data_IF_435219901821
#
_entry.id   IF_435219901821
#
_cell.length_a   1.000
_cell.length_b   1.000
_cell.length_c   1.000
_cell.angle_alpha   90.00
_cell.angle_beta   90.00
_cell.angle_gamma   90.00
#
_symmetry.space_group_name_H-M   'P 1'
#
loop_
_entity.id
_entity.type
_entity.pdbx_description
1 polymer ?
#
# COMPACT_ATOMS: atom_id res chain seq x y z
N UNK A 1 -2.95 13.11 5.55
CA UNK A 1 -2.73 13.08 7.23
C UNK A 1 -3.49 14.19 7.89
N UNK A 2 -2.96 15.75 7.86
CA UNK A 2 -3.75 16.20 8.67
C UNK A 2 -5.45 16.40 9.17
N UNK A 3 -6.07 16.17 7.56
CA UNK A 3 -7.36 16.15 7.63
C UNK A 3 -7.97 14.84 8.10
N UNK A 4 -8.20 13.97 7.26
CA UNK A 4 -8.43 12.31 7.86
C UNK A 4 -7.82 11.77 9.13
N UNK A 5 -6.60 11.52 9.56
CA UNK A 5 -5.82 11.05 10.63
C UNK A 5 -7.27 11.30 11.64
N UNK A 6 -7.22 12.31 12.32
CA UNK A 6 -8.35 12.58 13.44
C UNK A 6 -9.28 11.91 13.54
N UNK A 7 -9.61 12.27 12.02
CA UNK A 7 -11.73 11.71 11.69
C UNK A 7 -11.40 10.09 11.54
N UNK A 8 -9.99 9.49 11.26
CA UNK A 8 -10.37 7.88 11.21
C UNK A 8 -10.03 7.24 12.59
N UNK A 9 -9.32 7.82 12.73
CA UNK A 9 -9.12 7.86 14.95
C UNK A 9 -10.30 7.72 15.41
N UNK A 10 -11.07 8.89 15.46
CA UNK A 10 -12.68 8.95 16.16
C UNK A 10 -13.55 7.86 15.40
N UNK A 11 -13.26 7.26 14.66
CA UNK A 11 -14.10 6.32 13.62
C UNK A 11 -13.93 4.94 13.82
N UNK A 12 -12.54 4.92 14.30
CA UNK A 12 -11.49 3.74 14.71
C UNK A 12 -11.54 2.93 13.12
N UNK A 13 -11.21 3.67 11.90
CA UNK A 13 -10.47 3.18 10.62
C UNK A 13 -9.42 3.06 10.53
N UNK A 14 -8.54 1.97 9.89
CA UNK A 14 -7.87 2.04 9.27
C UNK A 14 -7.49 2.60 8.87
N UNK A 15 -6.09 3.17 8.40
CA UNK A 15 -5.29 4.01 7.07
C UNK A 15 -4.63 3.19 6.02
N UNK A 16 -5.07 2.54 4.74
CA UNK A 16 -3.91 1.66 4.06
C UNK A 16 -3.47 3.00 3.18
N UNK A 17 -2.15 2.78 3.18
CA UNK A 17 -1.68 3.64 1.99
C UNK A 17 -0.25 3.19 1.09
N UNK A 18 -0.41 3.21 -0.07
CA UNK A 18 1.09 3.09 -0.70
C UNK A 18 1.80 4.42 -0.90
N UNK A 19 1.95 5.02 -0.07
CA UNK A 19 2.39 6.37 -0.11
C UNK A 19 3.78 6.02 0.63
N UNK A 20 4.50 5.49 1.11
CA UNK A 20 5.64 4.86 1.39
C UNK A 20 6.53 5.37 0.27
N UNK A 21 6.76 5.06 -1.31
CA UNK A 21 7.14 4.86 -1.94
C UNK A 21 8.40 4.23 -2.19
N UNK A 22 9.73 5.03 -2.58
CA UNK A 22 10.87 4.63 -1.94
C UNK A 22 11.72 4.72 -0.32
N UNK A 23 11.05 5.52 0.26
CA UNK A 23 11.00 5.54 1.59
C UNK A 23 9.79 5.19 2.92
N UNK A 24 9.40 3.97 2.86
CA UNK A 24 8.21 3.71 3.85
C UNK A 24 8.55 3.91 5.04
N UNK A 25 10.25 3.91 5.48
CA UNK A 25 9.91 4.42 6.72
C UNK A 25 10.28 6.11 7.54
N UNK A 26 10.81 6.96 6.49
CA UNK A 26 10.88 8.28 5.91
C UNK A 26 9.01 8.41 6.20
N UNK A 27 8.21 7.55 5.58
CA UNK A 27 7.00 8.34 5.04
C UNK A 27 6.13 7.49 6.93
N UNK A 28 6.17 6.81 7.28
CA UNK A 28 6.45 6.58 8.88
C UNK A 28 6.26 7.49 9.55
N UNK A 29 7.90 8.13 9.92
CA UNK A 29 8.16 9.15 10.76
C UNK A 29 7.65 9.87 10.30
N UNK A 30 7.13 10.18 8.82
CA UNK A 30 6.20 11.90 8.79
C UNK A 30 4.55 11.90 8.78
N UNK A 31 4.00 10.42 9.29
CA UNK A 31 3.41 10.57 9.98
C UNK A 31 2.76 10.55 11.40
N UNK A 32 3.84 9.45 11.95
CA UNK A 32 4.29 10.19 13.64
C UNK A 32 4.33 11.46 13.78
N UNK A 33 5.37 12.24 13.20
CA UNK A 33 5.37 13.94 13.39
C UNK A 33 3.80 14.95 13.07
N UNK A 34 3.29 14.05 12.02
CA UNK A 34 1.72 14.94 11.69
C UNK A 34 0.92 14.59 12.78
N UNK A 35 0.68 13.12 13.72
CA UNK A 35 -0.30 12.79 14.65
C UNK A 35 0.35 13.47 15.81
N UNK A 36 1.70 13.62 16.49
CA UNK A 36 2.23 14.02 17.48
C UNK A 36 2.16 15.68 17.25
N UNK A 37 2.27 16.20 16.04
CA UNK A 37 1.26 17.93 15.88
C UNK A 37 0.04 18.05 16.25
N UNK A 38 -0.75 17.07 16.54
CA UNK A 38 -2.48 16.83 16.57
C UNK A 38 -2.74 16.46 18.13
N UNK A 39 -1.54 16.23 18.74
CA UNK A 39 -2.07 15.59 20.06
C UNK A 39 -2.56 13.98 19.93
N UNK A 40 -2.00 13.88 18.72
CA UNK A 40 -2.86 12.36 18.37
C UNK A 40 -1.45 10.96 18.87
N UNK A 41 -2.34 9.81 19.18
CA UNK A 41 -1.20 8.79 19.86
C UNK A 41 -1.94 8.04 18.65
N UNK A 42 -0.36 7.30 17.71
CA UNK A 42 -0.80 6.16 16.77
C UNK A 42 -0.12 5.41 16.73
N UNK A 43 -0.78 4.19 16.51
CA UNK A 43 0.36 3.04 16.00
C UNK A 43 0.18 3.03 14.21
N UNK A 44 1.59 3.14 13.91
CA UNK A 44 1.91 3.18 12.39
C UNK A 44 2.52 1.92 11.69
N UNK A 45 2.19 0.90 11.03
CA UNK A 45 2.72 -0.33 10.39
C UNK A 45 3.42 -0.37 9.07
N UNK A 46 4.39 -1.22 8.89
CA UNK A 46 4.91 -0.56 7.58
C UNK A 46 5.29 -2.11 7.34
N UNK A 47 4.72 -2.19 5.89
CA UNK A 47 4.87 -3.48 4.91
C UNK A 47 5.59 -2.70 3.45
N UNK A 48 7.11 -3.03 3.43
CA UNK A 48 7.58 -3.14 2.13
C UNK A 48 8.93 -4.26 2.41
N UNK A 49 9.72 -3.99 0.87
CA UNK A 49 10.48 -4.95 0.55
C UNK A 49 11.56 -4.50 1.21
N UNK A 50 12.55 -5.60 1.88
CA UNK A 50 13.74 -5.13 2.21
C UNK A 50 14.97 -6.31 0.96
N UNK A 51 15.88 -5.39 0.68
CA UNK A 51 17.25 -5.96 -0.13
C UNK A 51 18.13 -6.85 0.96
N UNK A 52 18.01 -8.19 0.88
CA UNK A 52 19.05 -8.87 1.63
C UNK A 52 20.10 -8.98 1.11
N UNK A 53 21.16 -8.19 1.12
CA UNK A 53 22.48 -8.74 0.60
C UNK A 53 23.30 -9.81 1.19
N UNK A 54 22.61 -10.41 2.02
CA UNK A 54 23.68 -11.90 2.36
C UNK A 54 23.59 -12.79 1.82
N UNK A 55 23.14 -13.05 0.16
CA UNK A 55 23.84 -14.32 -0.40
C UNK A 55 25.00 -13.70 -0.80
N UNK A 56 26.35 -13.90 -0.16
CA UNK A 56 27.12 -14.34 -0.03
C UNK A 56 27.50 -15.69 -0.75
N UNK A 57 27.42 -16.72 -1.55
CA UNK A 57 27.44 -17.43 -2.00
C UNK A 57 26.83 -17.73 -3.57
N UNK A 58 25.65 -16.51 -3.85
CA UNK A 58 25.46 -16.61 -5.18
C UNK A 58 26.05 -16.04 -6.05
N UNK A 59 26.66 -15.95 -7.39
CA UNK A 59 27.68 -15.39 -8.10
C UNK A 59 26.65 -14.35 -8.75
N UNK A 60 25.43 -14.03 -8.01
CA UNK A 60 24.75 -12.51 -7.98
C UNK A 60 25.57 -11.39 -7.55
N UNK A 61 27.04 -11.48 -8.37
CA UNK A 61 27.05 -9.59 -7.93
C UNK A 61 26.15 -8.80 -8.53
N UNK A 62 25.36 -7.82 -7.80
CA UNK A 62 24.89 -6.62 -8.39
C UNK A 62 25.54 -6.33 -9.43
N UNK A 63 24.95 -6.81 -10.40
CA UNK A 63 25.39 -6.96 -11.83
C UNK A 63 24.97 -5.49 -12.35
N UNK A 64 25.77 -4.33 -11.91
CA UNK A 64 25.61 -2.87 -12.37
C UNK A 64 24.66 -2.94 -12.69
N UNK A 65 23.50 -3.03 -11.80
CA UNK A 65 22.27 -2.65 -12.40
C UNK A 65 21.95 -0.98 -12.53
N UNK A 66 21.69 -0.81 -13.92
CA UNK A 66 21.65 0.31 -14.27
C UNK A 66 20.42 0.93 -13.32
N UNK A 67 20.77 1.38 -12.03
CA UNK A 67 20.70 1.63 -10.84
C UNK A 67 20.06 3.18 -11.27
N UNK A 68 19.09 3.67 -12.56
CA UNK A 68 18.62 4.79 -12.52
C UNK A 68 18.35 5.90 -11.50
N UNK A 69 19.04 6.79 -10.74
CA UNK A 69 19.13 7.75 -9.95
C UNK A 69 18.13 7.57 -9.12
N UNK A 70 16.64 7.00 -9.13
CA UNK A 70 15.56 6.96 -8.54
C UNK A 70 15.59 5.42 -8.23
N UNK A 71 16.53 4.91 -7.81
CA UNK A 71 16.14 3.13 -7.02
C UNK A 71 15.30 2.45 -7.95
N UNK A 72 15.12 1.02 -7.66
CA UNK A 72 14.83 -0.32 -8.34
C UNK A 72 13.04 -0.69 -6.97
N UNK A 73 11.56 -0.05 -7.26
CA UNK A 73 11.07 -1.00 -6.30
C UNK A 73 9.97 -2.08 -6.77
N UNK A 74 9.86 -2.87 -6.61
CA UNK A 74 9.11 -4.04 -6.55
C UNK A 74 7.56 -3.55 -6.32
N UNK A 75 6.51 -4.14 -7.57
CA UNK A 75 5.07 -3.92 -6.87
C UNK A 75 4.82 -5.04 -5.91
N UNK A 76 4.59 -4.94 -4.66
CA UNK A 76 3.86 -6.16 -4.14
C UNK A 76 2.54 -6.06 -4.08
N UNK A 77 1.67 -7.25 -4.00
CA UNK A 77 0.76 -7.68 -3.56
C UNK A 77 0.12 -7.20 -2.34
N UNK A 78 -1.14 -8.55 -1.95
CA UNK A 78 -1.79 -7.70 -0.88
C UNK A 78 -1.58 -8.22 0.57
N UNK A 79 0.06 -9.65 -0.23
CA UNK A 79 0.03 -10.21 1.50
C UNK A 79 0.75 -9.39 2.34
N UNK A 80 1.23 -8.89 2.22
CA UNK A 80 2.50 -7.87 3.29
C UNK A 80 1.67 -7.22 3.89
N UNK A 81 0.67 -6.41 3.45
CA UNK A 81 -0.23 -5.99 4.38
C UNK A 81 -1.61 -6.62 5.54
N UNK A 82 -1.72 -7.95 4.66
CA UNK A 82 -3.08 -8.52 5.75
C UNK A 82 -1.98 -8.98 7.22
N UNK A 83 -0.96 -9.38 7.22
CA UNK A 83 -0.07 -10.08 8.61
C UNK A 83 -0.25 -8.54 9.65
N UNK A 84 0.32 -6.86 8.99
CA UNK A 84 -0.18 -6.37 9.88
C UNK A 84 -1.07 -5.82 10.34
N UNK A 85 -2.34 -6.24 9.33
CA UNK A 85 -4.04 -6.15 10.05
C UNK A 85 -3.62 -6.79 11.45
N UNK A 86 -3.67 -8.37 10.56
CA UNK A 86 -3.95 -9.59 11.82
C UNK A 86 -2.73 -9.43 13.58
N UNK A 87 -1.55 -9.04 13.24
CA UNK A 87 -0.64 -9.19 14.17
C UNK A 87 -0.41 -7.61 15.29
N UNK A 88 -1.04 -6.70 14.43
CA UNK A 88 -0.65 -5.26 15.05
C UNK A 88 -1.97 -4.64 14.97
N UNK A 89 -3.01 -4.73 14.10
CA UNK A 89 -4.27 -3.67 14.31
C UNK A 89 -3.93 -1.87 14.21
N UNK A 90 -2.67 -1.75 13.24
CA UNK A 90 -2.19 -0.37 13.18
C UNK A 90 -3.59 0.59 12.74
N UNK A 91 -3.46 2.03 13.16
CA UNK A 91 -4.54 2.92 12.51
C UNK A 91 -3.98 3.12 11.38
N UNK A 92 -2.66 3.13 10.91
CA UNK A 92 -2.20 3.73 9.34
C UNK A 92 -1.39 2.04 9.59
N UNK A 93 -1.52 2.29 7.59
CA UNK A 93 -0.46 0.64 7.31
C UNK A 93 0.20 1.30 6.16
N UNK A 94 1.11 1.86 6.05
CA UNK A 94 2.04 2.49 4.36
C UNK A 94 2.72 1.36 4.43
N UNK A 95 2.68 1.24 2.65
CA UNK A 95 3.29 0.56 2.21
C UNK A 95 4.42 0.83 1.12
N UNK A 96 5.59 0.46 1.15
CA UNK A 96 6.08 0.45 -0.39
C UNK A 96 5.49 0.90 -2.03
N UNK A 97 5.77 0.59 -3.18
CA UNK A 97 5.30 -0.17 -3.99
C UNK A 97 4.42 -0.81 -3.81
N UNK A 98 2.98 -0.92 -4.34
CA UNK A 98 2.17 -1.97 -3.95
C UNK A 98 1.37 -1.85 -5.09
N UNK A 99 1.02 -3.08 -6.05
CA UNK A 99 -0.39 -3.02 -6.96
C UNK A 99 -1.36 -2.06 -6.08
N UNK A 100 -2.14 -0.80 -7.15
CA UNK A 100 -2.84 -0.61 -5.98
C UNK A 100 -4.27 -1.12 -5.89
N UNK A 101 -4.95 -2.17 -6.58
CA UNK A 101 -5.72 -2.68 -6.42
C UNK A 101 -6.02 -3.68 -5.14
N UNK A 102 -4.43 -3.92 -4.32
CA UNK A 102 -3.92 -4.79 -3.39
C UNK A 102 -4.61 -3.82 -2.12
N UNK A 103 -4.55 -2.48 -2.28
CA UNK A 103 -5.01 -1.47 -1.00
C UNK A 103 -6.65 -1.87 -0.55
N UNK A 104 -7.20 -2.46 -1.56
CA UNK A 104 -8.64 -3.00 -1.26
C UNK A 104 -8.47 -4.70 -0.96
N UNK A 105 -7.97 -5.30 -2.14
CA UNK A 105 -7.97 -6.88 -1.72
C UNK A 105 -7.48 -7.63 -0.24
N UNK A 106 -5.84 -6.81 0.06
CA UNK A 106 -5.95 -7.08 1.67
C UNK A 106 -6.89 -6.51 2.97
N UNK A 107 -7.63 -5.48 2.57
CA UNK A 107 -8.71 -5.70 3.69
C UNK A 107 -9.96 -6.48 3.37
N UNK A 108 -10.20 -7.27 1.75
CA UNK A 108 -11.56 -8.31 2.03
C UNK A 108 -10.66 -9.41 2.62
N UNK A 109 -9.22 -9.58 2.08
CA UNK A 109 -8.80 -11.32 3.03
C UNK A 109 -8.91 -11.14 4.01
N UNK A 110 -8.73 -10.33 5.25
CA UNK A 110 -8.72 -9.89 6.20
C UNK A 110 -10.11 -9.93 6.89
N UNK A 111 -11.29 -8.89 6.23
CA UNK A 111 -12.36 -8.60 7.22
C UNK A 111 -13.27 -9.98 6.44
N UNK A 112 -12.83 -10.43 5.66
CA UNK A 112 -13.91 -11.57 4.95
C UNK A 112 -13.26 -13.15 5.29
N UNK A 113 -11.69 -13.48 6.13
CA UNK A 113 -11.10 -14.37 6.34
C UNK A 113 -10.94 -15.31 5.23
N UNK A 114 -10.76 -14.65 4.05
CA UNK A 114 -10.20 -15.62 2.97
C UNK A 114 -8.78 -16.06 3.01
N UNK A 115 -8.72 -17.27 2.68
CA UNK A 115 -7.27 -17.90 2.60
C UNK A 115 -6.68 -17.89 1.19
N UNK A 116 -5.51 -17.75 1.39
CA UNK A 116 -4.76 -17.62 0.10
C UNK A 116 -4.72 -18.78 -0.99
N UNK A 117 -5.26 -19.73 -0.64
CA UNK A 117 -5.28 -20.78 -1.84
C UNK A 117 -6.84 -20.61 -2.19
N UNK A 118 -7.61 -20.29 -1.67
CA UNK A 118 -9.18 -19.94 -1.97
C UNK A 118 -8.78 -18.86 -3.81
N UNK A 119 -8.30 -19.21 -4.48
CA UNK A 119 -7.93 -18.67 -6.02
C UNK A 119 -9.75 -17.57 -6.48
N UNK A 120 -10.84 -18.40 -6.40
CA UNK A 120 -11.50 -17.59 -7.26
C UNK A 120 -12.08 -16.20 -6.14
N UNK A 121 -12.09 -16.41 -4.69
CA UNK A 121 -12.34 -15.31 -3.77
C UNK A 121 -11.36 -14.07 -4.17
N UNK A 122 -9.91 -14.94 -4.35
CA UNK A 122 -8.71 -13.62 -4.94
C UNK A 122 -8.96 -13.09 -6.18
N UNK A 123 -9.07 -13.59 -7.00
CA UNK A 123 -9.65 -13.36 -8.21
C UNK A 123 -10.89 -13.13 -8.34
N UNK A 124 -11.87 -12.57 -7.86
CA UNK A 124 -12.86 -12.33 -7.51
C UNK A 124 -12.45 -10.51 -6.90
N UNK A 125 -12.18 -10.85 -5.81
CA UNK A 125 -11.44 -9.51 -4.98
C UNK A 125 -10.75 -8.73 -5.64
N UNK A 126 -9.41 -9.38 -6.50
CA UNK A 126 -8.83 -8.56 -7.56
C UNK A 126 -8.89 -7.63 -8.68
N UNK A 127 -10.41 -8.33 -9.10
CA UNK A 127 -11.49 -7.55 -10.22
C UNK A 127 -11.82 -6.42 -9.33
N UNK A 128 -12.38 -6.81 -8.51
CA UNK A 128 -13.08 -5.68 -7.48
C UNK A 128 -12.43 -4.72 -6.82
N UNK A 129 -10.89 -4.82 -6.57
CA UNK A 129 -10.03 -3.93 -6.31
C UNK A 129 -9.68 -3.14 -7.40
N UNK A 130 -9.28 -3.63 -8.76
CA UNK A 130 -9.16 -2.91 -9.92
C UNK A 130 -10.34 -1.94 -10.14
N UNK A 131 -11.12 -2.23 -9.92
CA UNK A 131 -12.60 -1.64 -10.66
C UNK A 131 -12.47 -0.21 -9.12
N UNK A 132 -11.97 -0.60 -8.33
CA UNK A 132 -12.44 0.39 -7.09
C UNK A 132 -11.52 1.49 -7.58
N UNK A 133 -10.32 0.94 -7.71
CA UNK A 133 -9.22 1.75 -8.07
C UNK A 133 -9.02 2.84 -9.17
N UNK A 134 -9.54 2.27 -10.42
CA UNK A 134 -9.47 3.22 -11.50
C UNK A 134 -10.90 3.83 -11.81
N UNK A 135 -11.95 3.87 -10.40
CA UNK A 135 -12.60 4.65 -10.39
C UNK A 135 -13.46 5.28 -11.24
N UNK A 136 -13.77 6.40 -11.69
CA UNK A 136 -14.09 7.05 -12.57
C UNK A 136 -13.84 6.70 -14.10
N UNK A 137 -12.73 5.76 -14.48
CA UNK A 137 -12.59 5.64 -15.93
C UNK A 137 -13.51 4.60 -16.06
N UNK A 138 -14.27 3.79 -14.87
CA UNK A 138 -15.30 2.44 -15.14
C UNK A 138 -16.77 3.08 -15.52
N UNK A 139 -17.21 4.48 -15.06
CA UNK A 139 -18.07 5.04 -15.60
C UNK A 139 -18.05 5.97 -16.80
N UNK A 140 -17.20 5.66 -18.17
CA UNK A 140 -16.32 6.76 -18.48
C UNK A 140 -15.98 8.03 -18.35
N UNK A 141 -15.99 8.17 -17.05
CA UNK A 141 -15.48 9.64 -16.42
C UNK A 141 -14.12 10.57 -16.90
N UNK A 142 -13.26 9.16 -17.13
CA UNK A 142 -11.48 9.48 -18.04
C UNK A 142 -11.78 10.64 -18.88
N UNK A 143 -12.01 11.67 -19.07
CA UNK A 143 -11.75 12.94 -20.10
C UNK A 143 -10.76 13.20 -19.90
N UNK A 144 -9.73 12.52 -20.14
CA UNK A 144 -8.11 13.20 -20.11
C UNK A 144 -7.36 13.27 -21.69
N UNK A 145 -8.15 13.51 -23.28
CA UNK A 145 -7.79 14.22 -24.35
C UNK A 145 -8.06 15.64 -23.99
N UNK A 146 -7.06 16.79 -23.38
CA UNK A 146 -7.61 17.96 -23.92
C UNK A 146 -7.53 18.38 -25.45
N UNK A 147 -8.92 18.53 -25.39
CA UNK A 147 -9.12 19.16 -26.93
C UNK A 147 -10.42 17.85 -27.66
N UNK A 148 -10.91 17.37 -26.89
CA UNK A 148 -12.00 16.29 -27.90
C UNK A 148 -13.40 16.68 -27.66
N UNK A 149 -13.64 17.54 -26.24
CA UNK A 149 -14.82 17.97 -26.28
C UNK A 149 -15.13 19.22 -27.10
N UNK A 150 -15.76 18.76 -28.33
CA UNK A 150 -16.74 19.38 -28.87
C UNK A 150 -17.51 20.19 -28.49
#
# INVERSE_FOLDING_TARGET
MHMLLPLALERGTCIITNMGAMDPLGAQQKVLEIANSLGLNVSVAVAHEVFVTNIVGSGFSPAKSYIMEGGINTYLGAAPIVPCLEKYQPNVIITSRIADAALFLAPMVYELGWNWDELEHLAQGSLAGHLLECCCQLTGGYFMHPGMLI
#
